data_IF_798944907037
#
_entry.id   IF_798944907037
#
_cell.length_a   1.000
_cell.length_b   1.000
_cell.length_c   1.000
_cell.angle_alpha   90.00
_cell.angle_beta   90.00
_cell.angle_gamma   90.00
#
_symmetry.space_group_name_H-M   'P 1'
#
loop_
_entity.id
_entity.type
_entity.pdbx_description
1 polymer ?
#
# COMPACT_ATOMS: atom_id res chain seq x y z
N UNK A 1 31.16 -7.45 5.98
CA UNK A 1 29.81 -6.95 6.67
C UNK A 1 29.38 -5.73 5.46
N UNK A 2 27.98 -6.47 5.38
CA UNK A 2 27.17 -5.64 4.53
C UNK A 2 26.61 -4.35 5.07
N UNK A 3 27.18 -3.23 5.01
CA UNK A 3 26.84 -1.98 5.29
C UNK A 3 24.73 -2.13 5.05
N UNK A 4 24.07 -2.32 5.49
CA UNK A 4 22.82 -1.72 5.22
C UNK A 4 22.26 -0.24 4.92
N UNK A 5 22.82 0.14 3.71
CA UNK A 5 22.65 1.80 3.62
C UNK A 5 21.12 1.88 4.08
N UNK A 6 20.83 2.84 4.84
CA UNK A 6 19.28 3.30 4.96
C UNK A 6 18.92 3.56 3.63
N UNK A 7 17.72 3.48 3.28
CA UNK A 7 16.70 3.81 2.56
C UNK A 7 16.47 4.97 2.18
N UNK A 8 16.69 5.91 1.42
CA UNK A 8 16.37 7.10 1.33
C UNK A 8 14.79 7.48 1.34
N UNK A 9 14.70 7.60 2.47
CA UNK A 9 12.59 7.65 2.88
C UNK A 9 11.70 9.26 3.06
N UNK A 10 12.71 10.28 2.32
CA UNK A 10 12.51 11.66 2.20
C UNK A 10 11.48 11.55 1.51
N UNK A 11 10.11 12.30 1.75
CA UNK A 11 8.54 11.96 0.92
C UNK A 11 7.75 10.79 1.64
N UNK A 12 8.19 9.70 2.09
CA UNK A 12 7.54 8.50 2.52
C UNK A 12 6.97 8.66 4.33
N UNK A 13 5.88 8.20 4.38
CA UNK A 13 5.40 7.68 6.00
C UNK A 13 5.09 6.11 6.12
N UNK A 14 5.73 6.17 7.35
CA UNK A 14 5.60 4.76 8.03
C UNK A 14 4.04 4.24 7.84
N UNK A 15 3.55 2.65 7.94
CA UNK A 15 2.37 2.19 7.62
C UNK A 15 1.53 2.68 9.24
N UNK A 16 2.10 3.11 10.51
CA UNK A 16 1.82 3.82 11.54
C UNK A 16 1.47 4.86 11.49
N UNK A 17 1.83 5.91 10.78
CA UNK A 17 1.46 7.18 10.29
C UNK A 17 0.36 7.05 9.26
N UNK A 18 0.33 6.87 8.30
CA UNK A 18 -0.56 6.37 7.27
C UNK A 18 -1.91 5.60 8.31
N UNK A 19 -1.86 4.81 8.99
CA UNK A 19 -2.69 4.28 10.38
C UNK A 19 -3.25 5.57 10.99
N UNK A 20 -3.04 6.11 11.30
CA UNK A 20 -3.19 7.71 12.02
C UNK A 20 -3.86 8.66 10.88
N UNK A 21 -3.35 8.86 9.68
CA UNK A 21 -4.10 9.87 8.79
C UNK A 21 -4.88 9.22 8.46
N UNK A 22 -5.38 8.07 8.14
CA UNK A 22 -6.57 7.87 8.23
C UNK A 22 -7.66 6.86 9.01
N UNK A 23 -7.77 7.68 10.13
CA UNK A 23 -8.60 6.96 10.74
C UNK A 23 -10.13 7.41 10.59
N UNK A 24 -11.52 7.33 11.12
CA UNK A 24 -11.05 5.98 12.34
C UNK A 24 -10.60 3.98 11.30
N UNK A 25 -10.42 4.65 9.95
CA UNK A 25 -10.32 3.40 9.06
C UNK A 25 -9.01 2.67 9.58
N UNK A 26 -8.58 1.68 9.61
CA UNK A 26 -7.49 0.42 9.93
C UNK A 26 -6.92 -0.34 9.09
N UNK A 27 -5.62 -0.52 8.21
CA UNK A 27 -5.28 -1.28 7.15
C UNK A 27 -4.40 -1.71 8.03
N UNK A 28 -4.03 -3.76 7.33
CA UNK A 28 -2.31 -3.86 7.70
C UNK A 28 -1.44 -3.50 6.01
N UNK A 29 -0.37 -3.67 6.19
CA UNK A 29 0.74 -3.94 4.58
C UNK A 29 -0.32 -4.61 3.59
N UNK A 30 -0.40 -6.18 4.57
CA UNK A 30 -0.85 -6.88 3.06
C UNK A 30 -2.34 -6.56 3.12
N UNK A 31 -3.05 -5.99 3.43
CA UNK A 31 -4.68 -5.35 2.66
C UNK A 31 -4.22 -4.24 1.95
N UNK A 32 -3.61 -3.28 2.24
CA UNK A 32 -2.38 -2.67 1.26
C UNK A 32 -2.32 -2.84 0.22
N UNK A 33 -1.46 -4.17 0.56
CA UNK A 33 -0.74 -4.46 -1.20
C UNK A 33 -2.06 -5.78 -1.87
N UNK A 34 -3.11 -5.73 -1.54
CA UNK A 34 -3.87 -6.13 -1.75
C UNK A 34 -4.59 -5.17 -2.80
N UNK A 35 -4.42 -3.71 -2.72
CA UNK A 35 -5.06 -2.85 -3.20
C UNK A 35 -4.31 -2.33 -4.19
N UNK A 36 -2.90 -3.02 -4.60
CA UNK A 36 -1.70 -2.82 -5.09
C UNK A 36 -1.16 -1.76 -4.61
N UNK A 37 -0.97 -1.38 -3.39
CA UNK A 37 -0.31 -0.02 -2.39
C UNK A 37 1.03 -1.14 -2.21
N UNK A 38 2.20 -1.26 -2.74
CA UNK A 38 3.62 -0.99 -2.26
C UNK A 38 4.17 -0.33 -1.53
N UNK A 39 5.03 -0.86 -0.42
CA UNK A 39 6.04 0.07 0.33
C UNK A 39 7.07 0.24 -0.54
N UNK A 40 7.26 1.51 -0.52
CA UNK A 40 8.24 2.31 -1.40
C UNK A 40 10.26 1.49 -0.68
N UNK A 41 10.13 1.90 0.54
CA UNK A 41 11.20 0.91 0.83
C UNK A 41 10.67 0.06 2.63
N UNK A 42 11.36 -1.24 2.88
CA UNK A 42 11.71 -1.71 3.83
C UNK A 42 12.75 -1.14 4.50
N UNK A 43 12.62 -0.87 6.08
CA UNK A 43 13.55 -0.31 6.45
C UNK A 43 13.71 -0.86 7.89
N UNK A 44 14.35 -2.14 8.50
CA UNK A 44 14.29 -2.55 10.02
C UNK A 44 12.85 -3.07 10.09
N UNK A 45 12.30 -3.46 9.70
CA UNK A 45 10.93 -4.29 9.19
C UNK A 45 9.70 -3.37 9.50
N UNK A 46 10.05 -2.21 9.58
CA UNK A 46 9.03 -0.56 9.43
C UNK A 46 9.07 -0.86 7.88
N UNK A 47 7.39 -0.72 7.19
CA UNK A 47 7.33 0.10 6.18
C UNK A 47 7.05 1.22 5.46
N UNK A 48 7.64 1.03 4.64
CA UNK A 48 7.55 3.27 3.80
C UNK A 48 6.35 3.20 3.03
N UNK A 49 5.40 4.51 2.90
CA UNK A 49 4.61 4.79 1.77
C UNK A 49 5.10 5.69 1.15
N UNK A 50 4.69 6.10 0.49
CA UNK A 50 4.56 7.34 -0.38
C UNK A 50 3.49 8.03 -0.36
N UNK A 51 3.81 9.40 0.65
CA UNK A 51 3.25 10.41 1.43
C UNK A 51 1.96 10.56 0.03
N UNK A 52 2.66 10.75 -1.30
CA UNK A 52 1.99 11.18 -2.32
C UNK A 52 0.57 10.46 -2.54
N UNK A 53 0.68 8.86 -2.08
CA UNK A 53 -0.22 8.16 -2.27
C UNK A 53 -1.57 8.04 -1.24
N UNK A 54 -0.91 9.31 -0.65
CA UNK A 54 -1.91 8.76 0.97
C UNK A 54 -3.56 9.40 0.50
N UNK A 55 -4.16 10.22 -0.30
CA UNK A 55 -5.47 10.84 -0.82
C UNK A 55 -5.85 9.39 -1.68
N UNK A 56 -5.09 8.64 -2.26
CA UNK A 56 -5.62 7.31 -3.40
C UNK A 56 -5.97 6.28 -2.35
N UNK A 57 -5.49 5.89 -1.37
CA UNK A 57 -5.13 4.91 -0.73
C UNK A 57 -6.80 5.55 0.21
N UNK A 58 -7.06 6.57 0.22
CA UNK A 58 -8.11 6.94 1.89
C UNK A 58 -9.19 6.76 0.88
N UNK A 59 -9.62 7.16 -0.61
CA UNK A 59 -10.18 6.86 -1.76
C UNK A 59 -10.62 5.52 -1.78
N UNK A 60 -9.13 4.56 -2.14
CA UNK A 60 -9.86 3.15 -2.64
C UNK A 60 -10.75 2.50 -1.10
N UNK A 61 -9.81 2.94 0.27
CA UNK A 61 -10.51 2.47 1.29
C UNK A 61 -11.65 2.88 1.77
N UNK A 62 -11.77 4.20 1.36
CA UNK A 62 -13.81 4.38 1.79
C UNK A 62 -14.73 3.88 0.58
N UNK A 63 -13.82 3.64 -0.85
CA UNK A 63 -15.03 2.80 -1.93
C UNK A 63 -15.31 1.33 -1.60
N UNK A 64 -14.02 0.50 -0.95
CA UNK A 64 -13.87 -0.75 -0.58
C UNK A 64 -15.64 -0.66 0.78
N UNK A 65 -15.35 0.54 1.38
CA UNK A 65 -16.11 0.38 2.96
C UNK A 65 -17.57 0.92 2.31
N UNK A 66 -17.72 1.75 1.24
CA UNK A 66 -18.99 1.75 0.80
C UNK A 66 -19.68 0.97 0.12
N UNK A 67 -18.97 0.23 -0.61
CA UNK A 67 -19.14 -0.88 -1.63
C UNK A 67 -18.59 -1.98 -1.43
N UNK A 68 -19.17 -2.83 -0.77
CA UNK A 68 -18.45 -4.25 -0.47
C UNK A 68 -18.22 -5.73 -1.23
N UNK A 69 -18.96 -5.73 -2.08
CA UNK A 69 -19.54 -6.58 -3.14
C UNK A 69 -18.62 -6.02 -4.43
N UNK A 70 -18.53 -4.17 -4.45
CA UNK A 70 -17.03 -4.09 -5.40
C UNK A 70 -15.76 -4.45 -5.37
N UNK A 71 -15.30 -4.81 -3.72
CA UNK A 71 -13.92 -4.92 -2.85
C UNK A 71 -13.25 -5.83 -4.03
N UNK A 72 -13.30 -6.93 -4.84
CA UNK A 72 -13.48 -8.02 -5.34
C UNK A 72 -12.14 -7.13 -6.82
N UNK A 73 -13.17 -6.36 -7.19
CA UNK A 73 -13.18 -5.86 -8.63
C UNK A 73 -11.95 -4.54 -8.09
N UNK A 74 -12.04 -3.96 -6.77
CA UNK A 74 -11.12 -2.88 -6.34
C UNK A 74 -9.86 -3.33 -6.49
N UNK A 75 -9.57 -4.27 -5.80
CA UNK A 75 -8.11 -5.28 -5.73
C UNK A 75 -7.59 -5.95 -7.01
N UNK A 76 -8.85 -6.26 -7.68
CA UNK A 76 -8.32 -7.04 -9.11
C UNK A 76 -7.58 -5.42 -9.93
N UNK A 77 -8.36 -4.62 -10.07
CA UNK A 77 -7.37 -3.37 -10.72
C UNK A 77 -6.40 -2.81 -9.83
N UNK A 78 -6.27 -2.77 -8.72
CA UNK A 78 -4.94 -2.77 -7.91
C UNK A 78 -4.08 -3.85 -8.40
N UNK A 79 -4.09 -4.72 -8.88
CA UNK A 79 -3.02 -5.92 -9.02
C UNK A 79 -2.74 -5.90 -10.15
N UNK A 80 -3.34 -5.39 -11.02
CA UNK A 80 -3.32 -5.36 -12.84
C UNK A 80 -2.36 -4.00 -13.11
N UNK A 81 -2.29 -2.96 -12.18
CA UNK A 81 -1.18 -2.11 -11.97
C UNK A 81 0.11 -2.57 -11.78
N UNK A 82 0.12 -3.62 -11.00
CA UNK A 82 1.56 -3.89 -10.83
C UNK A 82 2.09 -4.72 -11.58
N UNK A 83 2.87 -4.53 -12.54
CA UNK A 83 3.48 -5.50 -13.75
C UNK A 83 3.97 -6.83 -13.41
N UNK A 84 3.99 -6.90 -12.19
CA UNK A 84 5.22 -8.63 -11.48
C UNK A 84 3.89 -9.37 -12.07
N UNK A 85 2.56 -9.66 -12.05
CA UNK A 85 1.76 -10.84 -11.53
C UNK A 85 1.51 -11.20 -13.22
N UNK A 86 1.59 -10.68 -14.17
CA UNK A 86 1.03 -10.91 -15.55
C UNK A 86 2.39 -12.49 -15.75
N UNK A 87 3.46 -12.70 -15.08
CA UNK A 87 4.41 -13.79 -15.62
C UNK A 87 3.93 -14.98 -15.19
N UNK A 88 3.04 -15.51 -14.47
CA UNK A 88 2.34 -16.95 -14.41
C UNK A 88 1.59 -17.17 -15.14
N UNK A 89 1.04 -16.58 -16.60
CA UNK A 89 0.07 -17.38 -17.31
C UNK A 89 0.67 -17.46 -18.56
N UNK A 90 1.71 -18.44 -19.25
CA UNK A 90 1.98 -18.87 -20.13
C UNK A 90 2.30 -20.47 -19.81
#
# INVERSE_FOLDING_TARGET
MNHTKKPDITGCITLGQLNHAIRPLKITSEGLAAYGFEPAATYMGAKYYRAALLPQIRRTLALGALWPEGEVLIKALGQEANPTSIATRA
#
